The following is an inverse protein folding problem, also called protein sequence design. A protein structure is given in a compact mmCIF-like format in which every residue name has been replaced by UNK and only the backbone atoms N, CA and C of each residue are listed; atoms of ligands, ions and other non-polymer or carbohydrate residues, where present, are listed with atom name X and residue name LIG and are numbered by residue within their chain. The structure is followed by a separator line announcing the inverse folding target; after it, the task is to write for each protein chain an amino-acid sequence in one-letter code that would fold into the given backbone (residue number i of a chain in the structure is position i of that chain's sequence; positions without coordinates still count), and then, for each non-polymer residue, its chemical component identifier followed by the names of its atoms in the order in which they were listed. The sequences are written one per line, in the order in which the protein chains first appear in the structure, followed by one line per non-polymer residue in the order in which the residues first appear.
data_IF_737463294812
#
_entry.id   IF_737463294812
#
_cell.length_a   1.000
_cell.length_b   1.000
_cell.length_c   1.000
_cell.angle_alpha   90.00
_cell.angle_beta   90.00
_cell.angle_gamma   90.00
#
_symmetry.space_group_name_H-M   'P 1'
#
loop_
_entity.id
_entity.type
_entity.pdbx_description
1 polymer ?
#
# COMPACT_ATOMS: atom_id res chain seq x y z
N UNK A 1 71.86 -47.80 23.78
CA UNK A 1 71.15 -46.62 22.75
C UNK A 1 70.26 -45.62 23.78
N UNK A 2 70.32 -44.48 23.91
CA UNK A 2 69.25 -43.85 24.50
C UNK A 2 68.90 -43.09 22.91
N UNK A 3 67.48 -43.70 23.09
CA UNK A 3 67.29 -43.20 21.48
C UNK A 3 66.77 -41.66 22.01
N UNK A 4 66.83 -40.57 20.71
CA UNK A 4 66.95 -39.42 20.71
C UNK A 4 65.49 -39.02 20.41
N UNK A 5 64.85 -39.04 21.29
CA UNK A 5 63.12 -38.49 21.67
C UNK A 5 62.78 -37.51 21.97
N UNK A 6 63.40 -36.44 22.28
CA UNK A 6 63.68 -34.89 22.54
C UNK A 6 63.51 -34.32 21.56
N UNK A 7 64.03 -34.64 20.26
CA UNK A 7 63.86 -33.88 18.74
C UNK A 7 62.55 -33.75 18.54
N UNK A 8 62.21 -35.23 18.53
CA UNK A 8 60.36 -35.16 17.98
C UNK A 8 59.53 -34.62 18.97
N UNK A 9 59.55 -34.56 19.83
CA UNK A 9 58.54 -33.61 21.00
C UNK A 9 58.79 -31.61 20.75
N UNK A 10 59.80 -31.67 20.42
CA UNK A 10 59.84 -30.54 19.86
C UNK A 10 59.65 -29.68 18.93
N UNK A 11 59.39 -31.14 17.67
CA UNK A 11 59.22 -30.62 16.42
C UNK A 11 57.75 -30.57 16.22
N UNK A 12 56.71 -31.61 17.25
CA UNK A 12 55.23 -31.33 17.45
C UNK A 12 54.99 -30.01 18.30
N UNK A 13 55.86 -29.61 19.07
CA UNK A 13 55.28 -28.44 19.54
C UNK A 13 55.22 -27.10 18.63
N UNK A 14 56.30 -27.29 17.67
CA UNK A 14 56.29 -25.90 17.21
C UNK A 14 55.65 -26.32 15.64
N UNK A 15 54.62 -27.28 15.64
CA UNK A 15 53.73 -27.52 14.34
C UNK A 15 52.35 -27.45 14.83
N UNK A 16 52.51 -27.56 16.28
CA UNK A 16 51.01 -27.36 16.94
C UNK A 16 51.09 -25.52 17.12
N UNK A 17 52.12 -25.04 17.48
CA UNK A 17 52.00 -23.50 17.67
C UNK A 17 52.13 -22.74 16.08
N UNK A 18 52.29 -23.58 15.05
CA UNK A 18 52.07 -22.45 13.90
C UNK A 18 50.87 -23.51 13.21
N UNK A 19 50.35 -24.45 13.39
CA UNK A 19 48.66 -24.59 13.11
C UNK A 19 47.55 -23.44 14.47
N UNK A 20 47.97 -23.45 15.62
CA UNK A 20 47.07 -22.46 16.17
C UNK A 20 47.37 -20.98 15.52
N UNK A 21 48.65 -20.64 15.50
CA UNK A 21 48.78 -19.21 14.39
C UNK A 21 48.02 -19.09 13.40
N UNK A 22 48.07 -20.35 12.68
CA UNK A 22 47.28 -20.18 11.16
C UNK A 22 46.04 -19.92 11.15
N UNK A 23 45.33 -21.48 12.41
CA UNK A 23 43.74 -20.94 13.23
C UNK A 23 43.46 -19.38 13.24
N UNK A 24 44.22 -19.01 14.21
CA UNK A 24 44.26 -17.81 15.03
C UNK A 24 44.05 -16.82 14.00
N UNK A 25 44.69 -16.13 13.07
CA UNK A 25 45.46 -15.28 12.43
C UNK A 25 43.87 -15.36 10.99
N UNK A 26 43.39 -16.73 10.57
CA UNK A 26 42.01 -17.07 9.75
C UNK A 26 40.50 -16.36 10.73
N UNK A 27 40.42 -16.53 11.57
CA UNK A 27 39.51 -16.34 12.51
C UNK A 27 39.71 -15.02 12.31
N UNK A 28 40.82 -13.77 12.87
CA UNK A 28 40.95 -12.84 12.71
C UNK A 28 40.45 -12.20 11.56
N UNK A 29 40.68 -12.68 10.82
CA UNK A 29 40.45 -12.33 8.77
C UNK A 29 39.04 -12.25 8.88
N UNK A 30 38.35 -13.49 9.19
CA UNK A 30 36.49 -13.39 9.02
C UNK A 30 35.65 -12.50 9.79
N UNK A 31 36.29 -12.15 11.17
CA UNK A 31 36.23 -11.13 12.19
C UNK A 31 36.07 -9.75 11.19
N UNK A 32 36.75 -9.46 11.31
CA UNK A 32 37.30 -7.86 10.10
C UNK A 32 36.37 -7.81 8.51
N UNK A 33 36.28 -9.01 8.26
CA UNK A 33 35.24 -9.17 6.85
C UNK A 33 33.81 -9.28 7.18
N UNK A 34 33.48 -9.90 8.17
CA UNK A 34 31.99 -9.84 8.28
C UNK A 34 31.65 -8.27 9.15
N UNK A 35 32.52 -7.65 9.93
CA UNK A 35 32.58 -5.96 10.58
C UNK A 35 32.13 -5.47 9.35
N UNK A 36 33.44 -5.53 8.09
CA UNK A 36 32.93 -4.84 6.89
C UNK A 36 31.49 -4.88 6.40
N UNK A 37 31.03 -6.30 6.48
CA UNK A 37 30.05 -6.71 5.74
C UNK A 37 28.70 -6.09 6.48
N UNK A 38 28.79 -5.50 7.72
CA UNK A 38 27.69 -5.33 8.77
C UNK A 38 28.03 -3.86 8.57
N UNK A 39 29.07 -3.14 8.49
CA UNK A 39 28.98 -1.47 7.81
C UNK A 39 28.62 -1.48 6.53
N UNK A 40 28.64 -2.14 5.35
CA UNK A 40 28.34 -2.09 4.23
C UNK A 40 26.75 -2.30 4.44
N UNK A 41 26.05 -3.28 5.09
CA UNK A 41 24.77 -3.41 5.36
C UNK A 41 23.67 -2.13 5.59
N UNK A 42 24.44 -1.96 6.94
CA UNK A 42 23.99 -1.23 7.11
C UNK A 42 23.92 0.30 7.11
N UNK A 43 24.90 0.71 5.96
CA UNK A 43 25.40 2.11 5.32
C UNK A 43 23.69 1.91 4.43
N UNK A 44 23.62 0.47 3.46
CA UNK A 44 22.79 0.61 2.28
C UNK A 44 21.30 0.79 2.96
N UNK A 45 21.42 0.17 3.96
CA UNK A 45 19.86 0.35 4.61
C UNK A 45 19.37 1.94 5.34
N UNK A 46 20.05 2.73 5.65
CA UNK A 46 20.49 3.88 6.29
C UNK A 46 20.40 4.69 4.65
N UNK A 47 20.78 4.28 3.91
CA UNK A 47 21.08 4.98 1.83
C UNK A 47 19.15 4.84 1.91
N UNK A 48 18.96 3.48 2.15
CA UNK A 48 17.46 3.31 1.33
C UNK A 48 16.56 4.26 2.00
N UNK A 49 16.48 4.08 3.70
CA UNK A 49 15.27 5.32 4.37
C UNK A 49 15.68 6.65 3.82
N UNK A 50 16.79 7.25 3.72
CA UNK A 50 16.94 8.46 3.35
C UNK A 50 16.31 8.86 1.93
N UNK A 51 16.50 7.79 0.76
CA UNK A 51 15.74 8.13 -0.83
C UNK A 51 14.45 7.85 -0.33
N UNK A 52 13.89 6.83 0.40
CA UNK A 52 12.21 7.14 0.80
C UNK A 52 11.60 8.12 1.74
N UNK A 53 12.70 8.67 2.66
CA UNK A 53 12.59 9.85 3.23
C UNK A 53 12.38 11.23 2.01
N UNK A 54 13.27 11.04 0.81
CA UNK A 54 13.23 11.95 -0.07
C UNK A 54 11.91 11.73 -1.10
N UNK A 55 11.03 10.34 -1.46
CA UNK A 55 10.26 10.53 -1.86
C UNK A 55 9.01 11.24 -0.91
N UNK A 56 8.89 10.75 0.40
CA UNK A 56 7.82 11.51 1.29
C UNK A 56 8.06 12.73 0.92
N UNK A 57 9.05 13.61 1.23
CA UNK A 57 8.92 14.83 1.19
C UNK A 57 8.21 15.66 -0.47
N UNK A 58 8.84 14.63 -1.19
CA UNK A 58 8.26 15.32 -2.74
C UNK A 58 6.70 15.35 -2.59
N UNK A 59 6.09 14.16 -2.41
CA UNK A 59 4.90 14.57 -1.68
C UNK A 59 4.48 15.35 -1.05
N UNK A 60 5.08 15.69 0.42
CA UNK A 60 4.36 17.03 1.00
C UNK A 60 4.46 18.13 0.15
N UNK A 61 5.64 18.37 -0.32
CA UNK A 61 6.45 19.44 -0.85
C UNK A 61 5.18 20.23 -2.21
N UNK A 62 4.76 18.95 -3.12
CA UNK A 62 3.71 18.90 -4.09
C UNK A 62 2.28 19.22 -3.34
N UNK A 63 1.93 18.72 -2.22
CA UNK A 63 0.87 18.58 -1.93
C UNK A 63 0.73 20.27 -1.14
N UNK A 64 1.72 20.49 -0.31
CA UNK A 64 1.25 22.10 -0.17
C UNK A 64 1.31 23.25 -1.00
N UNK A 65 1.88 22.93 -2.19
CA UNK A 65 2.02 23.73 -3.42
C UNK A 65 0.73 23.40 -3.65
N UNK A 66 0.17 22.25 -3.72
CA UNK A 66 -1.43 22.40 -4.42
C UNK A 66 -2.53 23.11 -3.56
N UNK A 67 -1.99 22.71 -2.22
CA UNK A 67 -3.30 23.43 -1.65
C UNK A 67 -3.08 25.00 -1.45
N UNK A 68 -2.09 25.55 -1.91
CA UNK A 68 -2.02 27.16 -1.51
C UNK A 68 -2.42 27.46 -3.37
N UNK A 69 -2.49 26.76 -4.08
CA UNK A 69 -2.96 26.95 -5.92
C UNK A 69 -3.82 26.20 -6.29
N UNK A 70 -4.73 26.07 -5.52
CA UNK A 70 -6.51 24.98 -6.05
C UNK A 70 -7.25 25.52 -7.06
N UNK A 71 -7.05 26.97 -7.61
CA UNK A 71 -7.84 27.37 -8.48
C UNK A 71 -6.97 27.21 -9.64
N UNK A 72 -5.76 27.43 -9.80
CA UNK A 72 -4.82 27.14 -10.92
C UNK A 72 -5.51 26.31 -11.58
N UNK A 73 -4.89 26.93 -13.34
CA UNK A 73 -5.06 26.11 -14.29
C UNK A 73 -4.27 25.15 -14.62
N UNK A 74 -4.62 23.52 -15.50
CA UNK A 74 -4.05 22.71 -15.90
C UNK A 74 -2.08 23.09 -15.73
N UNK A 75 -2.24 24.01 -16.90
CA UNK A 75 -0.92 24.05 -17.57
C UNK A 75 -0.12 25.74 -16.37
N UNK A 76 -0.89 25.91 -15.25
CA UNK A 76 -0.15 27.09 -14.60
C UNK A 76 0.09 26.28 -13.35
N UNK A 77 -0.70 25.05 -13.18
CA UNK A 77 -0.32 24.20 -12.00
C UNK A 77 0.75 23.51 -12.21
N UNK A 78 1.07 22.69 -13.71
CA UNK A 78 2.78 22.63 -14.39
C UNK A 78 3.49 23.00 -13.96
N UNK A 79 3.53 24.75 -14.88
CA UNK A 79 4.84 25.76 -14.33
C UNK A 79 5.06 25.88 -12.61
N UNK A 80 3.94 25.96 -11.84
CA UNK A 80 4.09 26.37 -11.02
C UNK A 80 5.00 24.89 -10.03
N UNK A 81 4.73 23.91 -10.39
CA UNK A 81 5.18 22.61 -10.00
C UNK A 81 6.93 22.32 -10.53
N UNK A 82 7.33 23.02 -11.68
CA UNK A 82 8.37 22.67 -12.61
C UNK A 82 9.17 24.09 -11.79
N UNK A 83 8.82 25.25 -10.98
CA UNK A 83 9.47 26.17 -10.87
C UNK A 83 9.82 25.44 -9.11
N UNK A 84 9.13 24.75 -8.39
CA UNK A 84 8.93 25.37 -6.74
C UNK A 84 9.60 23.98 -6.73
N UNK A 85 9.64 22.77 -7.86
CA UNK A 85 10.29 21.38 -7.25
C UNK A 85 11.73 21.05 -8.22
N UNK A 86 12.49 21.85 -7.78
CA UNK A 86 13.82 21.80 -9.04
C UNK A 86 14.67 20.67 -8.38
N UNK A 87 15.06 19.98 -9.96
CA UNK A 87 15.95 18.84 -10.21
C UNK A 87 17.13 19.19 -9.48
N UNK A 88 17.84 18.58 -8.34
CA UNK A 88 19.33 18.52 -8.15
C UNK A 88 19.17 19.27 -6.96
N UNK A 89 18.32 19.38 -6.30
CA UNK A 89 18.44 20.05 -4.45
C UNK A 89 18.69 19.12 -3.40
N UNK A 90 20.11 19.03 -2.95
CA UNK A 90 20.11 18.14 -1.42
C UNK A 90 19.57 18.60 -0.52
N UNK A 91 19.24 17.68 0.59
CA UNK A 91 18.50 18.56 1.72
C UNK A 91 19.25 17.40 2.88
N UNK A 92 20.22 18.38 3.34
CA UNK A 92 20.96 17.72 4.43
C UNK A 92 20.24 17.59 5.80
N UNK A 93 20.39 16.26 6.60
CA UNK A 93 19.41 16.11 7.67
C UNK A 93 19.79 17.01 8.93
N UNK A 94 21.46 17.49 8.58
CA UNK A 94 21.71 18.20 9.65
C UNK A 94 22.23 19.37 9.08
N UNK A 95 21.98 20.55 9.52
CA UNK A 95 22.15 22.04 9.24
C UNK A 95 23.43 21.84 9.06
N UNK A 96 24.50 21.15 9.72
CA UNK A 96 26.23 21.23 9.69
C UNK A 96 27.00 20.16 9.01
N UNK A 97 26.20 18.96 8.29
CA UNK A 97 26.51 18.39 7.62
C UNK A 97 26.37 18.06 6.54
N UNK A 98 27.46 17.77 5.47
CA UNK A 98 27.67 17.77 4.24
C UNK A 98 26.73 15.96 3.94
N UNK A 99 26.24 14.78 4.89
CA UNK A 99 25.82 14.52 5.07
C UNK A 99 25.66 13.37 6.55
N UNK A 100 24.14 13.09 6.39
CA UNK A 100 23.40 12.30 5.43
C UNK A 100 22.67 12.86 4.47
N UNK A 101 22.42 12.99 3.42
CA UNK A 101 21.18 13.92 2.83
C UNK A 101 20.76 13.02 1.71
N UNK A 102 19.36 13.42 1.64
CA UNK A 102 18.91 12.97 0.35
C UNK A 102 18.69 13.98 -1.32
N UNK A 103 18.48 13.40 -2.04
CA UNK A 103 18.54 14.60 -3.29
C UNK A 103 17.97 13.93 -4.11
N UNK A 104 16.76 15.24 -5.19
CA UNK A 104 16.20 14.75 -5.96
C UNK A 104 16.46 14.98 -7.59
N UNK A 105 16.75 13.60 -8.10
CA UNK A 105 17.16 13.92 -9.38
C UNK A 105 16.10 13.92 -10.94
N UNK A 106 16.13 13.66 -11.98
CA UNK A 106 15.77 13.65 -12.89
C UNK A 106 13.74 13.85 -12.71
N UNK A 107 13.35 15.09 -12.27
CA UNK A 107 12.34 15.42 -11.73
C UNK A 107 11.54 15.76 -13.37
N UNK A 108 10.77 14.89 -13.88
CA UNK A 108 9.78 15.23 -14.66
C UNK A 108 8.40 15.22 -14.69
N UNK A 109 7.49 16.80 -15.06
CA UNK A 109 6.30 16.49 -15.00
C UNK A 109 5.24 16.67 -15.92
N UNK A 110 4.83 16.24 -16.00
CA UNK A 110 3.72 15.91 -17.51
C UNK A 110 2.44 16.21 -16.70
N UNK A 111 2.00 17.05 -17.38
CA UNK A 111 0.32 17.82 -17.28
C UNK A 111 0.07 17.16 -19.00
N UNK A 112 -1.39 16.12 -18.70
CA UNK A 112 -2.08 15.10 -19.52
C UNK A 112 -3.71 15.46 -19.43
N UNK A 113 -4.51 15.96 -20.66
CA UNK A 113 -5.97 16.40 -20.28
C UNK A 113 -6.44 15.48 -20.87
N UNK A 114 -7.36 14.14 -20.22
CA UNK A 114 -8.06 13.28 -20.77
C UNK A 114 -9.20 13.92 -21.25
N UNK A 115 -10.19 13.56 -22.16
CA UNK A 115 -11.83 13.94 -21.71
C UNK A 115 -12.13 14.06 -20.55
N UNK A 116 -11.59 13.46 -19.17
CA UNK A 116 -12.61 12.85 -18.40
C UNK A 116 -11.53 13.45 -16.97
N UNK A 117 -10.65 13.78 -17.32
CA UNK A 117 -9.97 13.98 -16.09
C UNK A 117 -8.52 14.60 -16.38
N UNK A 118 -8.46 15.92 -15.70
CA UNK A 118 -6.49 16.30 -15.82
C UNK A 118 -6.07 15.69 -14.74
N UNK A 119 -4.59 15.37 -15.32
CA UNK A 119 -3.51 14.39 -14.46
C UNK A 119 -2.16 15.37 -14.70
N UNK A 120 -1.51 15.41 -13.32
CA UNK A 120 -0.03 15.27 -13.72
C UNK A 120 0.31 14.42 -13.12
N UNK A 121 1.45 13.83 -13.68
CA UNK A 121 2.79 13.28 -13.40
C UNK A 121 3.67 13.54 -13.30
N UNK A 122 4.06 13.73 -12.08
CA UNK A 122 5.44 13.47 -11.44
C UNK A 122 6.45 12.60 -11.63
N UNK A 123 7.48 12.33 -12.68
CA UNK A 123 8.39 11.15 -12.81
C UNK A 123 9.57 11.98 -11.98
N UNK A 124 10.20 11.13 -10.79
CA UNK A 124 11.55 11.49 -10.15
C UNK A 124 12.73 10.29 -9.90
N UNK A 125 13.36 10.46 -9.57
CA UNK A 125 14.92 9.52 -9.14
C UNK A 125 15.02 10.69 -7.17
N UNK A 126 14.73 9.65 -6.09
CA UNK A 126 15.35 10.30 -4.95
C UNK A 126 16.63 9.47 -5.16
N UNK A 127 17.29 10.03 -4.14
CA UNK A 127 18.50 9.17 -3.88
C UNK A 127 19.29 9.70 -1.99
N UNK A 128 19.40 8.63 -1.76
CA UNK A 128 19.74 8.55 -0.75
C UNK A 128 21.29 8.37 -0.01
N UNK A 129 22.07 9.17 0.72
CA UNK A 129 23.56 9.14 0.43
C UNK A 129 23.93 9.45 2.15
N UNK A 130 24.34 7.57 2.58
CA UNK A 130 24.55 7.36 3.69
C UNK A 130 26.03 8.17 3.84
N UNK A 131 27.02 8.44 5.55
CA UNK A 131 28.00 8.83 5.71
C UNK A 131 29.08 7.87 4.53
N UNK A 132 29.31 7.13 4.84
CA UNK A 132 29.79 6.13 3.44
C UNK A 132 30.27 6.21 2.51
N UNK A 133 29.66 7.32 1.64
CA UNK A 133 29.02 7.64 0.55
C UNK A 133 28.33 6.80 -0.05
N UNK A 134 27.83 5.69 0.23
CA UNK A 134 26.87 4.48 -0.52
C UNK A 134 25.41 5.43 -0.63
N UNK A 135 24.87 5.49 -2.01
CA UNK A 135 23.98 5.57 -2.92
C UNK A 135 22.77 4.64 -2.67
N UNK A 136 21.65 5.01 -2.61
CA UNK A 136 20.63 4.62 -2.93
C UNK A 136 19.80 5.15 -4.16
N UNK A 137 19.22 3.86 -5.25
CA UNK A 137 18.12 5.18 -5.64
C UNK A 137 16.64 4.72 -5.69
N UNK A 138 15.90 5.46 -5.22
CA UNK A 138 14.32 5.34 -5.88
C UNK A 138 13.47 5.78 -7.14
N UNK A 139 13.40 5.12 -7.67
CA UNK A 139 12.49 5.71 -8.80
C UNK A 139 10.66 5.91 -8.72
N UNK A 140 10.61 7.04 -8.66
CA UNK A 140 9.03 7.17 -7.95
C UNK A 140 8.16 7.69 -9.09
N UNK A 141 6.88 7.51 -8.57
CA UNK A 141 6.21 8.46 -9.82
C UNK A 141 4.77 9.10 -9.00
N UNK A 142 4.89 9.84 -9.21
CA UNK A 142 3.60 10.95 -8.51
C UNK A 142 2.21 10.65 -9.56
N UNK A 143 1.07 10.83 -9.46
CA UNK A 143 -0.06 11.48 -9.82
C UNK A 143 -1.24 11.76 -9.12
N UNK A 144 -1.17 12.93 -9.80
CA UNK A 144 -2.14 14.05 -9.50
C UNK A 144 -3.32 14.29 -10.20
N UNK A 145 -4.32 14.06 -9.99
CA UNK A 145 -5.52 14.38 -10.40
C UNK A 145 -6.54 15.59 -10.16
N UNK A 146 -6.76 16.37 -11.52
CA UNK A 146 -7.37 17.32 -11.16
C UNK A 146 -8.98 17.30 -11.88
N UNK A 147 -9.93 18.00 -11.24
CA UNK A 147 -11.39 17.06 -11.84
C UNK A 147 -11.14 16.08 -11.27
N UNK A 148 -12.93 16.17 -10.80
CA UNK A 148 -13.10 14.69 -10.04
C UNK A 148 -12.70 13.56 -10.88
N UNK A 149 -12.00 12.24 -10.56
CA UNK A 149 -13.16 11.09 -10.30
C UNK A 149 -14.29 11.20 -9.99
N UNK A 150 -14.94 11.45 -11.04
CA UNK A 150 -16.45 11.77 -9.98
C UNK A 150 -16.45 11.50 -8.81
N UNK A 151 -16.82 12.70 -7.66
CA UNK A 151 -17.33 11.83 -6.68
C UNK A 151 -18.89 11.38 -6.66
N UNK A 152 -19.41 11.14 -8.31
CA UNK A 152 -20.11 9.95 -8.66
C UNK A 152 -19.44 8.63 -8.26
N UNK A 153 -20.35 7.83 -7.43
CA UNK A 153 -20.51 6.49 -7.73
C UNK A 153 -20.39 5.86 -9.00
N UNK A 154 -19.27 5.32 -9.42
CA UNK A 154 -19.09 4.26 -10.46
C UNK A 154 -20.25 3.72 -11.38
N UNK A 155 -21.27 4.20 -12.38
CA UNK A 155 -22.23 3.91 -12.79
C UNK A 155 -22.03 2.35 -13.16
N UNK A 156 -23.10 1.15 -13.41
CA UNK A 156 -22.88 -0.26 -13.69
C UNK A 156 -22.68 -0.71 -15.22
N UNK A 157 -21.78 -1.44 -16.04
CA UNK A 157 -21.47 -2.03 -16.85
C UNK A 157 -22.78 -2.23 -17.63
N UNK A 158 -22.70 -1.51 -19.05
CA UNK A 158 -23.34 -1.81 -20.24
C UNK A 158 -23.98 -3.49 -20.14
N UNK A 159 -23.09 -4.62 -20.00
CA UNK A 159 -23.44 -5.74 -20.09
C UNK A 159 -23.55 -6.56 -18.89
N UNK A 160 -23.72 -5.72 -17.69
CA UNK A 160 -24.54 -6.72 -16.47
C UNK A 160 -25.71 -7.31 -17.01
N UNK A 161 -25.83 -8.55 -16.09
CA UNK A 161 -27.29 -9.16 -16.20
C UNK A 161 -27.64 -8.90 -15.06
N UNK A 162 -28.59 -8.37 -15.17
CA UNK A 162 -30.06 -7.40 -14.20
C UNK A 162 -30.79 -8.83 -13.22
N UNK A 163 -30.64 -8.94 -12.11
CA UNK A 163 -30.99 -9.45 -11.30
C UNK A 163 -32.63 -8.60 -10.71
N UNK A 164 -33.46 -9.02 -10.55
CA UNK A 164 -34.66 -8.57 -9.16
C UNK A 164 -34.76 -9.46 -8.02
N UNK A 165 -33.71 -10.28 -7.79
CA UNK A 165 -33.80 -11.26 -7.00
C UNK A 165 -33.38 -10.37 -5.55
N UNK A 166 -34.27 -10.55 -4.41
CA UNK A 166 -34.20 -9.62 -3.57
C UNK A 166 -33.08 -10.59 -2.05
N UNK A 167 -33.15 -12.19 -2.66
CA UNK A 167 -32.37 -12.93 -1.35
C UNK A 167 -31.62 -14.16 -2.06
N UNK A 168 -30.50 -14.08 -1.96
CA UNK A 168 -29.64 -15.17 -2.25
C UNK A 168 -29.96 -16.59 -1.29
N UNK A 169 -30.57 -17.43 -1.91
CA UNK A 169 -30.36 -18.70 -1.14
C UNK A 169 -30.09 -20.02 -1.39
N UNK A 170 -28.91 -19.83 -2.93
CA UNK A 170 -27.74 -20.47 -2.79
C UNK A 170 -26.91 -20.33 -2.59
N UNK A 171 -25.91 -21.55 -2.37
CA UNK A 171 -24.30 -21.61 -2.84
C UNK A 171 -24.16 -21.57 -3.95
N UNK A 172 -22.87 -21.16 -4.30
CA UNK A 172 -22.53 -21.24 -5.73
C UNK A 172 -21.67 -20.22 -5.85
N UNK A 173 -20.62 -20.23 -7.38
CA UNK A 173 -19.77 -19.24 -8.02
C UNK A 173 -21.19 -18.90 -8.92
N UNK A 174 -21.15 -17.45 -9.20
CA UNK A 174 -21.65 -16.38 -9.94
C UNK A 174 -20.86 -16.08 -10.80
N UNK A 175 -20.66 -16.75 -11.89
CA UNK A 175 -19.70 -16.53 -13.19
C UNK A 175 -19.90 -14.68 -13.89
N UNK A 176 -21.23 -14.73 -14.03
CA UNK A 176 -21.25 -13.60 -14.76
C UNK A 176 -21.42 -12.01 -13.82
N UNK A 177 -21.26 -10.66 -14.98
CA UNK A 177 -21.29 -9.74 -14.18
C UNK A 177 -22.67 -9.30 -13.84
N UNK A 178 -22.95 -9.04 -12.61
CA UNK A 178 -24.95 -9.37 -12.10
C UNK A 178 -24.94 -7.78 -11.52
N UNK A 179 -25.95 -7.09 -11.95
CA UNK A 179 -26.76 -6.12 -11.40
C UNK A 179 -27.80 -6.28 -10.66
N UNK A 180 -27.76 -5.78 -9.52
CA UNK A 180 -28.91 -6.45 -8.26
C UNK A 180 -29.69 -4.96 -8.21
N UNK A 181 -30.73 -4.61 -8.82
CA UNK A 181 -31.31 -3.81 -9.15
C UNK A 181 -32.24 -3.31 -7.72
N UNK A 182 -32.75 -4.21 -6.80
CA UNK A 182 -33.10 -4.41 -5.32
C UNK A 182 -32.09 -4.51 -4.33
N UNK A 183 -32.73 -4.24 -3.56
CA UNK A 183 -31.54 -4.53 -2.07
C UNK A 183 -31.16 -5.37 -1.78
N UNK A 184 -30.53 -6.50 -1.77
CA UNK A 184 -30.26 -7.66 -1.64
C UNK A 184 -29.63 -8.10 -0.11
N UNK A 185 -30.45 -8.82 0.20
CA UNK A 185 -30.39 -9.89 1.26
C UNK A 185 -29.79 -11.26 1.39
N UNK A 186 -28.59 -11.33 1.89
CA UNK A 186 -27.44 -12.68 1.91
C UNK A 186 -28.46 -13.22 3.22
N UNK A 187 -28.70 -14.33 3.34
CA UNK A 187 -28.92 -14.54 4.58
C UNK A 187 -28.69 -16.22 4.88
N UNK A 188 -29.04 -16.83 6.39
CA UNK A 188 -29.17 -18.18 6.44
C UNK A 188 -27.89 -18.90 5.99
N UNK A 189 -26.61 -18.71 6.89
CA UNK A 189 -25.59 -18.97 6.53
C UNK A 189 -24.50 -19.68 5.01
N UNK A 190 -25.34 -18.71 3.86
CA UNK A 190 -25.10 -19.32 2.38
C UNK A 190 -23.66 -18.39 2.77
N UNK A 191 -23.00 -18.90 2.03
CA UNK A 191 -21.53 -18.42 0.95
C UNK A 191 -21.35 -18.85 -0.28
N UNK A 192 -22.42 -17.50 -0.68
CA UNK A 192 -22.03 -17.20 -2.07
C UNK A 192 -20.19 -16.91 -2.67
N UNK A 193 -19.96 -17.02 -3.70
CA UNK A 193 -18.99 -16.77 -3.70
C UNK A 193 -19.17 -15.80 -5.54
N UNK A 194 -18.71 -14.65 -5.80
CA UNK A 194 -18.54 -13.86 -7.39
C UNK A 194 -17.85 -13.88 -7.79
N UNK A 195 -17.37 -14.54 -9.04
CA UNK A 195 -16.19 -14.72 -9.70
C UNK A 195 -15.97 -13.22 -10.44
N UNK A 196 -17.03 -12.57 -10.87
CA UNK A 196 -16.83 -11.10 -11.75
C UNK A 196 -17.52 -9.78 -10.79
N UNK A 197 -17.16 -8.83 -11.52
CA UNK A 197 -17.67 -7.46 -10.74
C UNK A 197 -19.06 -7.59 -10.66
N UNK A 198 -19.85 -6.99 -9.70
CA UNK A 198 -21.05 -7.17 -9.21
C UNK A 198 -21.57 -5.93 -8.38
N UNK A 199 -22.52 -5.20 -8.48
CA UNK A 199 -23.23 -4.29 -8.66
C UNK A 199 -24.61 -3.97 -8.01
N UNK A 200 -24.41 -3.41 -6.67
CA UNK A 200 -25.66 -3.94 -5.35
C UNK A 200 -26.22 -1.96 -5.98
N UNK A 201 -27.64 -1.82 -6.16
CA UNK A 201 -27.61 -0.52 -6.80
C UNK A 201 -28.50 0.05 -5.84
N UNK A 202 -28.58 -1.25 -4.33
CA UNK A 202 -29.50 -0.29 -3.78
C UNK A 202 -29.05 -0.79 -2.15
N UNK A 203 -27.66 -1.00 -2.36
CA UNK A 203 -27.26 -1.70 -1.30
C UNK A 203 -27.39 -3.46 -0.89
N UNK A 204 -26.98 -3.62 0.26
CA UNK A 204 -26.35 -5.22 0.29
C UNK A 204 -26.61 -5.27 2.16
N UNK A 205 -27.43 -6.28 2.55
CA UNK A 205 -27.72 -6.98 4.12
C UNK A 205 -26.92 -8.31 3.76
N UNK A 206 -25.64 -8.11 4.47
CA UNK A 206 -25.15 -9.92 4.73
C UNK A 206 -25.71 -9.83 6.47
N UNK A 207 -26.42 -11.15 6.81
CA UNK A 207 -26.22 -11.57 8.46
C UNK A 207 -26.55 -13.24 8.28
N UNK A 208 -26.79 -13.32 9.50
CA UNK A 208 -26.43 -14.52 10.01
C UNK A 208 -25.50 -15.65 9.43
N UNK A 209 -24.50 -15.64 9.77
CA UNK A 209 -23.10 -16.03 9.87
C UNK A 209 -22.60 -16.28 8.76
N UNK A 210 -23.11 -15.67 7.45
CA UNK A 210 -23.02 -15.83 6.15
C UNK A 210 -21.50 -15.00 5.36
N UNK A 211 -20.81 -16.13 4.89
CA UNK A 211 -19.36 -15.70 4.41
C UNK A 211 -19.45 -15.71 2.62
N UNK A 212 -19.28 -14.47 3.02
CA UNK A 212 -19.61 -14.15 0.91
C UNK A 212 -17.75 -13.58 0.40
N UNK A 213 -17.76 -14.07 -1.03
CA UNK A 213 -16.40 -13.56 -0.94
C UNK A 213 -16.79 -12.88 -2.76
N UNK A 214 -16.40 -12.20 -2.97
CA UNK A 214 -16.17 -11.58 -3.91
C UNK A 214 -14.56 -11.50 -4.97
N UNK A 215 -14.57 -12.40 -6.00
CA UNK A 215 -12.92 -12.23 -6.45
C UNK A 215 -12.92 -11.65 -7.17
N UNK A 216 -13.22 -10.79 -8.12
CA UNK A 216 -13.55 -9.02 -8.52
C UNK A 216 -13.71 -7.69 -8.04
N UNK A 217 -14.60 -6.95 -8.47
CA UNK A 217 -14.46 -5.64 -7.72
C UNK A 217 -16.16 -5.81 -7.65
N UNK A 218 -16.18 -4.89 -6.24
CA UNK A 218 -17.73 -4.84 -5.55
C UNK A 218 -17.81 -3.29 -5.94
N UNK A 219 -19.40 -3.16 -6.05
CA UNK A 219 -20.21 -1.84 -6.10
C UNK A 219 -20.98 -2.21 -5.43
N UNK A 220 -20.98 -1.12 -4.09
CA UNK A 220 -22.07 -1.08 -3.12
C UNK A 220 -22.92 0.73 -3.37
N UNK A 221 -24.12 0.75 -3.98
CA UNK A 221 -24.66 1.68 -3.87
C UNK A 221 -25.86 1.83 -3.48
N UNK A 222 -26.41 2.94 -2.26
CA UNK A 222 -27.70 2.90 -1.41
C UNK A 222 -26.71 2.40 0.02
N UNK A 223 -27.42 1.96 0.78
CA UNK A 223 -27.41 1.87 1.91
C UNK A 223 -26.94 -0.29 2.21
N UNK A 224 -25.43 0.41 2.98
CA UNK A 224 -25.22 -2.01 3.05
C UNK A 224 -24.96 -1.55 4.82
N UNK A 225 -25.23 -2.78 4.89
CA UNK A 225 -25.19 -3.49 6.29
C UNK A 225 -24.59 -4.83 6.60
N UNK A 226 -23.46 -4.58 7.25
CA UNK A 226 -22.98 -6.43 7.65
C UNK A 226 -23.00 -6.73 9.04
N UNK A 227 -24.16 -7.89 9.55
CA UNK A 227 -24.60 -8.18 11.09
C UNK A 227 -24.23 -9.71 11.03
N UNK A 228 -24.42 -10.26 12.26
CA UNK A 228 -24.95 -11.33 13.29
C UNK A 228 -23.51 -12.57 12.62
N UNK A 229 -22.32 -11.97 12.60
CA UNK A 229 -21.30 -12.61 12.41
C UNK A 229 -21.10 -12.91 11.06
N UNK A 230 -21.37 -12.17 10.25
CA UNK A 230 -20.96 -11.87 8.52
C UNK A 230 -20.02 -11.27 7.85
N UNK A 231 -19.40 -12.22 7.32
CA UNK A 231 -17.93 -11.85 6.71
C UNK A 231 -18.07 -11.56 5.26
N UNK A 232 -17.94 -10.34 4.78
CA UNK A 232 -17.69 -10.43 3.31
C UNK A 232 -15.88 -10.02 3.07
N UNK A 233 -15.03 -10.41 2.12
CA UNK A 233 -14.06 -10.32 1.40
C UNK A 233 -14.31 -10.11 -0.20
N UNK A 234 -13.54 -9.28 -0.18
CA UNK A 234 -12.99 -8.58 -1.64
C UNK A 234 -11.78 -9.02 -1.77
N UNK A 235 -11.69 -9.29 -3.29
CA UNK A 235 -9.80 -10.05 -3.64
C UNK A 235 -9.96 -8.80 -4.51
N UNK A 236 -10.50 -8.00 -5.16
CA UNK A 236 -10.66 -6.66 -6.16
C UNK A 236 -10.63 -5.43 -5.18
N UNK A 237 -11.17 -4.22 -6.02
CA UNK A 237 -11.33 -3.21 -5.33
C UNK A 237 -12.94 -2.83 -4.70
N UNK A 238 -13.02 -2.06 -3.65
CA UNK A 238 -14.58 -2.10 -3.34
C UNK A 238 -14.71 -0.40 -3.61
N UNK A 239 -15.82 0.24 -3.90
CA UNK A 239 -16.77 1.11 -3.93
C UNK A 239 -17.92 0.71 -3.26
N UNK A 240 -17.78 1.80 -2.29
CA UNK A 240 -18.57 1.69 -0.98
C UNK A 240 -19.72 3.23 -1.20
N UNK A 241 -20.94 3.52 -1.18
CA UNK A 241 -21.39 4.49 -0.60
C UNK A 241 -21.84 4.92 0.73
N UNK A 242 -22.71 4.02 1.09
CA UNK A 242 -23.07 4.18 2.64
C UNK A 242 -23.23 2.74 3.52
N UNK A 243 -22.14 2.24 4.78
CA UNK A 243 -22.08 0.71 5.06
C UNK A 243 -22.23 1.16 5.94
N UNK A 244 -22.36 0.37 7.00
CA UNK A 244 -23.12 -0.02 8.52
C UNK A 244 -22.52 -1.61 8.55
N UNK A 245 -21.21 -1.85 9.17
CA UNK A 245 -20.94 -2.78 9.51
C UNK A 245 -21.00 -2.90 11.80
N UNK A 246 -21.95 -3.67 11.84
CA UNK A 246 -22.76 -3.80 13.18
C UNK A 246 -21.34 -4.54 13.70
N UNK A 247 -21.04 -3.79 14.94
CA UNK A 247 -20.16 -4.30 16.44
C UNK A 247 -21.59 -4.66 17.26
N UNK A 248 -20.99 -6.00 17.75
CA UNK A 248 -21.82 -6.19 18.98
C UNK A 248 -20.94 -5.81 19.82
N UNK A 249 -21.50 -6.26 21.59
CA UNK A 249 -20.88 -5.94 22.70
C UNK A 249 -19.99 -6.84 22.70
N UNK A 250 -19.02 -6.31 23.70
CA UNK A 250 -17.67 -7.15 23.86
C UNK A 250 -18.32 -8.04 24.47
N UNK A 251 -17.89 -9.15 23.86
CA UNK A 251 -18.60 -10.97 24.60
C UNK A 251 -19.70 -11.44 23.90
N UNK A 252 -20.15 -10.90 22.74
CA UNK A 252 -21.29 -11.85 22.38
C UNK A 252 -21.22 -12.58 21.17
N UNK A 253 -20.23 -12.70 20.97
CA UNK A 253 -19.91 -13.28 19.78
C UNK A 253 -19.45 -12.34 18.04
N UNK A 254 -19.35 -12.59 17.14
CA UNK A 254 -18.08 -12.21 16.11
C UNK A 254 -19.25 -11.11 15.91
N UNK A 255 -18.16 -9.90 15.22
CA UNK A 255 -18.85 -8.52 14.69
C UNK A 255 -18.89 -8.54 13.04
N UNK A 256 -19.53 -7.55 12.41
CA UNK A 256 -19.60 -7.60 10.74
C UNK A 256 -18.04 -7.22 10.41
N UNK A 257 -17.81 -8.25 9.56
CA UNK A 257 -16.64 -7.73 9.31
C UNK A 257 -16.61 -7.43 7.58
N UNK A 258 -15.80 -6.30 6.79
CA UNK A 258 -15.72 -6.76 5.52
C UNK A 258 -14.11 -6.35 5.35
N UNK A 259 -13.53 -6.79 4.69
CA UNK A 259 -12.31 -6.68 4.19
C UNK A 259 -12.01 -7.24 2.77
N UNK A 260 -10.86 -6.43 2.00
CA UNK A 260 -10.48 -5.54 0.43
C UNK A 260 -9.17 -5.82 0.60
N UNK A 261 -8.69 -7.34 -0.21
CA UNK A 261 -7.60 -6.79 -0.29
C UNK A 261 -6.86 -5.89 -1.53
N UNK A 262 -7.65 -4.93 -2.26
CA UNK A 262 -7.40 -4.03 -3.16
C UNK A 262 -7.82 -2.45 -2.56
N UNK A 263 -8.24 -1.47 -3.41
CA UNK A 263 -8.58 -0.38 -2.93
C UNK A 263 -10.07 -0.36 -2.31
N UNK A 264 -10.06 0.27 -0.97
CA UNK A 264 -11.37 1.10 -0.98
C UNK A 264 -11.93 2.42 -1.42
N UNK A 265 -12.69 2.62 -2.26
CA UNK A 265 -13.55 4.22 -2.34
C UNK A 265 -14.77 4.33 -1.58
N UNK A 266 -14.62 5.14 -0.77
CA UNK A 266 -15.80 5.57 0.22
C UNK A 266 -16.64 7.23 -0.30
N UNK A 267 -17.77 6.75 -0.43
CA UNK A 267 -18.30 7.68 -1.97
C UNK A 267 -19.41 8.68 -0.59
N UNK A 268 -19.61 8.14 0.61
CA UNK A 268 -20.61 8.56 1.21
C UNK A 268 -20.05 8.63 3.01
N UNK A 269 -21.11 8.64 3.66
CA UNK A 269 -20.78 8.90 5.50
C UNK A 269 -20.88 7.31 5.78
N UNK A 270 -19.42 6.86 5.83
CA UNK A 270 -19.53 5.53 6.82
C UNK A 270 -19.60 5.47 8.02
N UNK A 271 -20.33 4.86 8.64
CA UNK A 271 -20.32 4.26 10.47
C UNK A 271 -19.35 3.83 11.03
N UNK A 272 -18.77 2.98 10.30
CA UNK A 272 -17.94 1.73 10.81
C UNK A 272 -16.26 2.39 10.76
N UNK A 273 -15.76 2.10 11.45
CA UNK A 273 -14.35 1.83 11.76
C UNK A 273 -13.74 1.51 10.53
N UNK A 274 -12.93 2.10 9.77
CA UNK A 274 -12.27 1.49 8.48
C UNK A 274 -10.72 1.69 8.61
N UNK A 275 -9.78 0.67 9.18
CA UNK A 275 -8.56 0.08 9.14
C UNK A 275 -7.54 0.17 7.81
N UNK A 276 -7.01 0.37 7.92
CA UNK A 276 -5.28 -0.20 6.61
C UNK A 276 -4.94 -0.98 7.22
N UNK A 277 -4.13 -1.91 6.51
CA UNK A 277 -3.69 -2.88 7.23
C UNK A 277 -2.90 -3.88 6.34
N UNK A 278 -1.87 -4.50 6.35
CA UNK A 278 -0.91 -4.94 5.51
C UNK A 278 -0.93 -6.85 5.56
N UNK A 279 -2.23 -6.77 6.37
CA UNK A 279 -2.53 -8.66 6.47
C UNK A 279 -3.72 -8.53 5.27
N UNK A 280 -3.24 -10.24 4.82
CA UNK A 280 -4.84 -10.60 3.75
C UNK A 280 -6.25 -10.96 4.75
N UNK A 281 -7.11 -10.71 3.89
CA UNK A 281 -8.31 -10.95 4.34
C UNK A 281 -8.03 -12.52 4.64
N UNK A 282 -7.58 -13.27 4.27
CA UNK A 282 -7.50 -15.03 5.04
C UNK A 282 -7.14 -14.74 6.09
N UNK A 283 -5.99 -13.68 6.72
CA UNK A 283 -5.68 -13.82 7.60
C UNK A 283 -6.37 -13.08 9.27
N UNK A 284 -7.09 -11.78 8.91
CA UNK A 284 -7.85 -11.28 9.65
C UNK A 284 -9.05 -12.04 9.49
N UNK A 285 -9.56 -12.51 8.47
CA UNK A 285 -11.38 -13.37 8.72
C UNK A 285 -10.92 -14.86 9.32
N UNK A 286 -9.90 -15.54 9.55
CA UNK A 286 -9.60 -16.38 10.56
C UNK A 286 -9.70 -16.15 12.07
N UNK A 287 -9.44 -14.50 12.15
CA UNK A 287 -9.22 -14.36 13.39
C UNK A 287 -10.68 -14.07 13.73
N UNK A 288 -11.09 -14.31 14.86
CA UNK A 288 -12.53 -14.82 15.96
C UNK A 288 -13.13 -13.23 16.23
N UNK A 289 -12.53 -12.08 15.89
CA UNK A 289 -11.95 -10.97 16.99
C UNK A 289 -12.16 -9.75 16.30
N UNK A 290 -12.35 -9.58 14.86
CA UNK A 290 -12.16 -8.29 14.25
C UNK A 290 -13.40 -7.92 13.60
N UNK A 291 -13.69 -6.78 13.70
CA UNK A 291 -14.80 -5.95 12.96
C UNK A 291 -14.73 -4.37 12.34
N UNK A 292 -15.88 -3.70 11.38
CA UNK A 292 -15.38 -2.85 10.89
C UNK A 292 -14.96 -3.41 9.30
N UNK A 293 -14.06 -2.39 8.58
CA UNK A 293 -13.81 -2.28 7.09
C UNK A 293 -12.25 -2.65 7.27
N UNK A 294 -11.65 -3.78 6.80
CA UNK A 294 -10.18 -3.87 6.52
C UNK A 294 -9.96 -3.62 4.98
N UNK A 295 -9.54 -2.88 4.85
CA UNK A 295 -8.52 -2.45 3.58
C UNK A 295 -6.86 -2.32 3.10
N UNK A 296 -6.55 -2.82 1.74
CA UNK A 296 -4.57 -1.94 2.11
C UNK A 296 -5.00 -0.94 0.99
N UNK A 297 -5.60 -0.40 1.01
CA UNK A 297 -5.71 1.25 0.99
C UNK A 297 -7.00 1.52 0.76
N UNK A 298 -7.47 3.44 0.99
CA UNK A 298 -8.51 4.06 1.21
C UNK A 298 -8.36 4.86 0.80
N UNK A 299 -9.62 5.48 -0.32
CA UNK A 299 -9.55 6.86 -0.86
C UNK A 299 -10.74 7.25 -0.82
N UNK A 300 -11.47 8.50 -0.20
CA UNK A 300 -12.41 9.25 -0.25
C UNK A 300 -12.65 10.16 -1.61
N UNK A 301 -12.90 10.20 -2.46
CA UNK A 301 -13.14 10.87 -3.77
C UNK A 301 -13.98 12.03 -2.91
N UNK A 302 -13.44 13.23 -3.31
CA UNK A 302 -14.20 14.75 -2.90
C UNK A 302 -15.32 14.77 -3.10
N UNK A 303 -16.16 14.80 -1.63
CA UNK A 303 -17.48 14.86 -1.54
C UNK A 303 -18.31 16.54 -2.14
N UNK A 304 -17.05 17.15 -2.16
CA UNK A 304 -17.46 18.53 -2.37
C UNK A 304 -17.44 18.46 -4.44
N UNK A 305 -17.78 18.61 -5.26
CA UNK A 305 -17.85 19.41 -6.19
C UNK A 305 -17.06 20.77 -6.70
N UNK A 306 -16.25 20.46 -6.13
CA UNK A 306 -14.96 21.62 -6.11
C UNK A 306 -14.09 20.90 -7.18
N UNK A 307 -14.49 20.72 -8.04
CA UNK A 307 -14.02 20.33 -9.70
C UNK A 307 -12.63 21.15 -9.55
N UNK A 308 -12.41 22.32 -9.16
CA UNK A 308 -11.15 22.92 -9.26
C UNK A 308 -10.02 22.41 -7.99
N UNK A 309 -10.36 21.73 -7.50
CA UNK A 309 -9.17 21.30 -6.73
C UNK A 309 -8.27 19.69 -6.98
N UNK A 310 -7.18 20.11 -6.79
CA UNK A 310 -5.97 19.01 -7.00
C UNK A 310 -6.01 18.28 -5.98
N UNK A 311 -6.02 16.79 -6.56
CA UNK A 311 -5.50 15.79 -5.45
C UNK A 311 -4.30 14.44 -5.45
N UNK A 312 -3.72 14.69 -4.33
CA UNK A 312 -2.48 13.96 -4.98
C UNK A 312 -2.70 12.48 -4.57
N UNK A 313 -3.21 11.53 -5.65
CA UNK A 313 -3.49 10.10 -5.29
C UNK A 313 -2.11 9.48 -5.53
N UNK A 314 -2.25 7.96 -5.17
CA UNK A 314 -1.57 7.03 -5.63
C UNK A 314 -0.17 6.99 -5.95
N UNK A 315 0.60 6.90 -4.77
CA UNK A 315 2.27 7.07 -4.87
C UNK A 315 2.58 5.14 -5.83
N UNK A 316 3.11 5.42 -6.62
CA UNK A 316 3.82 4.08 -7.11
C UNK A 316 5.12 4.06 -6.97
N UNK A 317 5.62 3.10 -6.15
CA UNK A 317 7.04 2.68 -6.43
C UNK A 317 7.44 2.14 -6.96
N UNK A 318 8.05 2.49 -8.13
CA UNK A 318 8.87 0.93 -8.68
C UNK A 318 10.55 1.09 -8.51
N UNK A 319 10.74 0.38 -7.01
CA UNK A 319 11.79 0.21 -6.62
C UNK A 319 12.75 -0.23 -7.64
N UNK A 320 13.59 -0.09 -8.29
CA UNK A 320 14.50 -0.68 -9.67
C UNK A 320 15.79 -0.49 -8.60
N UNK A 321 16.37 -1.72 -7.93
CA UNK A 321 17.49 -1.68 -7.41
C UNK A 321 18.60 -1.83 -8.84
N UNK A 322 19.28 -0.60 -9.06
CA UNK A 322 20.66 -0.96 -9.95
C UNK A 322 21.68 -0.72 -9.18
#
# INVERSE_FOLDING_TARGET
MSKNEQGSVLLIVLLMMTVFSIIGITLMGMEANNAKQIAYTGSGIKATNLAEMGVAHMKRATAAILAENKEASLSDTEKLLQTALPSGIAFPINKDSSYPLYKMEDVDILATNNEEQEVIKIVFTSIGIAEDYQERRINAELKIARGEGNGEFPEPDKGMEVSEEDEITSNGPFLTPILYDSHLTISSNHNPVFEKDIYFKNGLTARANTEVAFESNLYLKGESFIESNSNIVVYGDAYIENMDVKQNPSGKGNQGLLCVEGTVRLYGDIESTVTITSQSCETITSAKHYSGIYAKEVVKPSEESDTEKWEVNTLKLEASYR
#
